data_IF_189920383931
#
_entry.id   IF_189920383931
#
_cell.length_a   1.000
_cell.length_b   1.000
_cell.length_c   1.000
_cell.angle_alpha   90.00
_cell.angle_beta   90.00
_cell.angle_gamma   90.00
#
_symmetry.space_group_name_H-M   'P 1'
#
loop_
_entity.id
_entity.type
_entity.pdbx_description
1 polymer ?
#
# COMPACT_ATOMS: atom_id res chain seq x y z
N UNK A 1 6.31 -3.84 27.28
CA UNK A 1 5.57 -5.03 27.03
C UNK A 1 4.62 -4.84 25.73
N UNK A 2 4.94 -6.34 25.09
CA UNK A 2 4.08 -5.95 23.41
C UNK A 2 3.19 -5.77 23.25
N UNK A 3 2.02 -5.58 24.25
CA UNK A 3 0.70 -5.45 24.18
C UNK A 3 0.94 -3.73 24.23
N UNK A 4 1.71 -3.37 25.03
CA UNK A 4 1.77 -1.60 25.39
C UNK A 4 2.40 -1.15 23.69
N UNK A 5 3.43 -1.81 23.28
CA UNK A 5 4.51 -1.35 21.65
C UNK A 5 2.92 -1.62 20.73
N UNK A 6 1.71 -2.67 20.66
CA UNK A 6 0.77 -2.61 19.91
C UNK A 6 -0.50 -1.47 20.22
N UNK A 7 -0.57 -1.66 21.38
CA UNK A 7 -2.08 -0.67 21.66
C UNK A 7 -1.08 0.68 20.99
N UNK A 8 -0.28 1.50 21.39
CA UNK A 8 0.32 2.33 20.72
C UNK A 8 0.33 2.89 19.32
N UNK A 9 0.84 2.04 18.97
CA UNK A 9 0.93 1.65 17.71
C UNK A 9 -0.01 1.49 16.97
N UNK A 10 -1.69 0.97 17.27
CA UNK A 10 -3.09 0.92 17.24
C UNK A 10 -3.32 2.59 17.45
N UNK A 11 -3.16 3.24 18.26
CA UNK A 11 -3.41 4.57 18.34
C UNK A 11 -2.95 5.93 17.21
N UNK A 12 -1.77 5.36 17.08
CA UNK A 12 -1.07 6.11 16.23
C UNK A 12 -2.03 5.69 14.48
N UNK A 13 -1.95 4.30 14.13
CA UNK A 13 -3.03 4.44 12.90
C UNK A 13 -4.40 4.78 13.03
N UNK A 14 -5.02 5.09 14.21
CA UNK A 14 -6.16 5.60 14.18
C UNK A 14 -6.20 7.22 14.02
N UNK A 15 -5.37 7.69 14.91
CA UNK A 15 -4.88 9.25 14.71
C UNK A 15 -4.62 9.50 13.05
N UNK A 16 -3.96 8.92 12.62
CA UNK A 16 -3.05 8.83 10.78
C UNK A 16 -4.96 8.90 10.43
N UNK A 17 -5.77 7.87 10.47
CA UNK A 17 -7.08 7.75 10.03
C UNK A 17 -8.26 9.14 9.84
N UNK A 18 -8.39 9.59 11.56
CA UNK A 18 -9.04 10.30 11.72
C UNK A 18 -8.76 11.68 11.16
N UNK A 19 -7.65 12.23 10.95
CA UNK A 19 -7.19 12.87 10.29
C UNK A 19 -7.80 13.22 8.36
N UNK A 20 -7.85 12.29 8.06
CA UNK A 20 -8.02 12.47 6.29
C UNK A 20 -9.39 12.32 6.27
N UNK A 21 -10.47 12.73 7.14
CA UNK A 21 -12.08 12.62 6.68
C UNK A 21 -12.14 11.59 5.28
N UNK A 22 -11.71 10.65 5.30
CA UNK A 22 -12.45 10.22 3.91
C UNK A 22 -13.30 9.69 3.82
N UNK A 23 -14.55 9.81 4.09
CA UNK A 23 -16.21 9.18 4.04
C UNK A 23 -16.12 9.17 2.14
N UNK A 24 -16.18 7.68 1.99
CA UNK A 24 -16.03 7.54 0.53
C UNK A 24 -15.14 7.42 -0.18
N UNK A 25 -15.00 7.98 -1.23
CA UNK A 25 -13.99 8.49 -2.56
C UNK A 25 -13.83 10.27 -2.76
N UNK A 26 -13.39 10.90 -1.76
CA UNK A 26 -13.72 12.29 -1.62
C UNK A 26 -12.39 12.94 -2.95
N UNK A 27 -11.59 12.03 -3.03
CA UNK A 27 -10.60 12.69 -4.04
C UNK A 27 -11.02 12.39 -5.65
N UNK A 28 -12.45 11.49 -5.70
CA UNK A 28 -12.54 10.76 -7.16
C UNK A 28 -11.71 10.58 -8.03
N UNK A 29 -10.99 9.32 -6.68
CA UNK A 29 -9.95 8.51 -7.61
C UNK A 29 -11.20 7.40 -8.89
N UNK A 30 -10.27 7.33 -9.38
CA UNK A 30 -11.31 5.93 -10.82
C UNK A 30 -10.64 4.49 -10.31
N UNK A 31 -11.14 4.30 -9.22
CA UNK A 31 -10.85 3.07 -8.81
C UNK A 31 -11.82 2.04 -9.56
N UNK A 32 -13.02 2.23 -9.63
CA UNK A 32 -13.98 1.59 -10.91
C UNK A 32 -13.31 1.51 -12.30
N UNK A 33 -13.29 2.58 -12.78
CA UNK A 33 -12.00 2.37 -14.09
C UNK A 33 -10.99 1.30 -14.14
N UNK A 34 -10.38 1.19 -13.02
CA UNK A 34 -9.25 0.71 -12.72
C UNK A 34 -9.17 -0.41 -13.28
N UNK A 35 -9.80 -0.86 -11.41
CA UNK A 35 -10.18 -2.39 -11.39
C UNK A 35 -11.57 -2.03 -10.31
N UNK A 36 -12.49 -2.86 -10.80
CA UNK A 36 -14.07 -2.62 -10.30
C UNK A 36 -14.02 -3.37 -8.71
N UNK A 37 -12.74 -4.28 -8.39
CA UNK A 37 -12.83 -4.48 -7.11
C UNK A 37 -12.47 -3.63 -5.86
N UNK A 38 -12.01 -2.42 -6.48
CA UNK A 38 -11.50 -1.06 -5.63
C UNK A 38 -12.72 0.16 -5.42
N UNK A 39 -14.04 -0.68 -6.09
CA UNK A 39 -15.41 0.10 -5.55
C UNK A 39 -15.78 -0.30 -4.19
N UNK A 40 -15.18 -1.06 -3.81
CA UNK A 40 -15.66 -1.21 -2.15
C UNK A 40 -14.90 -0.51 -1.06
N UNK A 41 -15.65 -0.29 -0.19
CA UNK A 41 -15.31 0.93 0.74
C UNK A 41 -13.64 0.60 1.59
N UNK A 42 -13.91 -0.78 1.34
CA UNK A 42 -12.59 -1.08 2.67
C UNK A 42 -11.41 -1.86 1.91
N UNK A 43 -11.21 -2.04 0.48
CA UNK A 43 -10.78 -1.76 -0.14
C UNK A 43 -10.37 -0.38 -0.58
N UNK A 44 -10.81 0.49 -0.55
CA UNK A 44 -10.76 2.33 -0.93
C UNK A 44 -10.03 2.55 0.76
N UNK A 45 -10.66 2.18 1.72
CA UNK A 45 -9.46 2.54 3.02
C UNK A 45 -8.33 1.63 3.35
N UNK A 46 -8.03 0.39 2.63
CA UNK A 46 -6.78 0.02 2.87
C UNK A 46 -6.11 0.81 1.81
N UNK A 47 -6.30 1.29 0.57
CA UNK A 47 -5.24 1.92 -0.44
C UNK A 47 -5.23 3.36 -0.02
N UNK A 48 -5.94 3.81 1.07
CA UNK A 48 -5.69 5.39 1.40
C UNK A 48 -4.82 4.96 2.98
N UNK A 49 -5.00 3.90 3.65
CA UNK A 49 -4.23 3.42 4.63
C UNK A 49 -2.53 3.13 4.26
N UNK A 50 -2.19 2.56 3.15
CA UNK A 50 -1.13 2.48 2.12
C UNK A 50 -0.17 3.83 1.95
N UNK A 51 -1.26 4.86 2.01
CA UNK A 51 -0.69 6.38 1.75
C UNK A 51 -0.29 7.09 3.37
N UNK A 52 -0.43 6.41 4.73
CA UNK A 52 -0.81 6.72 5.62
C UNK A 52 -1.98 7.85 5.86
N UNK A 53 -3.12 7.42 5.12
CA UNK A 53 -3.98 8.46 5.12
C UNK A 53 -3.74 9.91 5.22
N UNK A 54 -2.08 10.35 4.23
CA UNK A 54 -1.76 11.76 4.09
C UNK A 54 -2.99 11.86 2.95
N UNK A 55 -4.07 13.14 2.90
CA UNK A 55 -4.26 13.86 2.25
C UNK A 55 -4.03 14.26 0.58
N UNK A 56 -2.43 15.27 0.95
CA UNK A 56 -1.83 15.37 -0.37
C UNK A 56 -1.66 14.03 -0.86
N UNK A 57 -1.01 13.12 -0.44
CA UNK A 57 -0.71 11.86 -1.25
C UNK A 57 -1.84 11.08 -1.96
N UNK A 58 -2.61 11.32 -1.33
CA UNK A 58 -3.64 10.83 -2.01
C UNK A 58 -4.30 11.48 -3.02
N UNK A 59 -4.48 12.83 -3.07
CA UNK A 59 -4.59 14.09 -4.02
C UNK A 59 -3.87 13.75 -5.18
N UNK A 60 -2.36 13.45 -4.93
CA UNK A 60 -1.31 13.00 -5.87
C UNK A 60 -1.88 12.21 -7.06
N UNK A 61 -1.89 11.16 -6.31
CA UNK A 61 -2.23 9.93 -6.82
C UNK A 61 -3.71 9.84 -7.31
N UNK A 62 -4.85 10.77 -7.09
CA UNK A 62 -5.66 11.04 -8.06
C UNK A 62 -5.60 11.71 -9.53
N UNK A 63 -4.59 12.43 -9.63
CA UNK A 63 -3.78 13.59 -10.95
C UNK A 63 -3.19 12.66 -11.49
N UNK A 64 -2.63 11.69 -11.09
CA UNK A 64 -1.48 10.68 -11.18
C UNK A 64 -2.46 9.55 -12.06
N UNK A 65 -3.78 9.61 -11.57
CA UNK A 65 -4.85 8.39 -12.41
C UNK A 65 -5.09 9.00 -13.79
N UNK A 66 -5.98 10.52 -13.10
CA UNK A 66 -6.57 11.21 -14.27
C UNK A 66 -5.68 11.55 -15.93
N UNK A 67 -4.41 11.10 -15.36
CA UNK A 67 -3.69 11.77 -16.42
C UNK A 67 -3.29 10.46 -17.20
N UNK A 68 -3.73 9.29 -16.23
CA UNK A 68 -3.95 8.37 -17.68
C UNK A 68 -4.64 7.54 -18.40
N UNK A 69 -4.79 7.00 -19.62
CA UNK A 69 -5.53 6.42 -20.24
C UNK A 69 -5.87 5.24 -19.86
N UNK A 70 -7.07 5.23 -19.02
CA UNK A 70 -7.89 3.91 -18.36
C UNK A 70 -8.48 3.30 -18.94
N UNK A 71 -8.50 3.33 -20.87
CA UNK A 71 -9.40 2.08 -21.54
C UNK A 71 -8.89 1.06 -20.80
N UNK A 72 -9.63 -0.09 -20.97
CA UNK A 72 -9.10 -1.24 -20.52
C UNK A 72 -8.61 -1.48 -21.92
N UNK A 73 -8.93 -1.64 -23.19
CA UNK A 73 -8.90 -2.19 -24.70
C UNK A 73 -8.06 -0.80 -25.01
N UNK A 74 -7.23 -0.56 -26.44
CA UNK A 74 -7.04 0.00 -26.75
C UNK A 74 -7.79 0.33 -27.86
N UNK A 75 -8.29 1.87 -28.09
CA UNK A 75 -9.59 2.00 -29.31
C UNK A 75 -8.71 1.63 -30.71
N UNK A 76 -9.32 0.66 -31.17
CA UNK A 76 -8.21 0.07 -32.44
C UNK A 76 -8.93 0.65 -33.69
N UNK A 77 -8.53 1.13 -34.63
CA UNK A 77 -9.02 1.34 -36.06
C UNK A 77 -7.91 0.08 -36.78
N UNK A 78 -7.56 -1.11 -36.08
CA UNK A 78 -6.78 -1.99 -36.95
C UNK A 78 -7.03 -3.42 -36.17
N UNK A 79 -8.21 -4.20 -36.28
CA UNK A 79 -8.31 -5.16 -35.20
C UNK A 79 -7.47 -6.20 -35.07
N UNK A 80 -5.95 -6.24 -35.47
CA UNK A 80 -4.99 -6.74 -35.56
C UNK A 80 -4.45 -6.37 -34.16
N UNK A 81 -4.55 -5.27 -33.26
CA UNK A 81 -3.50 -5.31 -32.03
C UNK A 81 -4.40 -5.07 -31.06
N UNK A 82 -5.33 -6.01 -30.53
CA UNK A 82 -5.80 -6.62 -29.17
C UNK A 82 -4.95 -6.72 -27.88
N UNK A 83 -3.83 -5.41 -27.79
CA UNK A 83 -2.83 -5.24 -26.46
C UNK A 83 -3.59 -4.84 -25.36
N UNK A 84 -3.28 -5.19 -24.23
CA UNK A 84 -3.88 -4.22 -23.09
C UNK A 84 -2.92 -2.90 -23.22
N UNK A 85 -3.70 -1.66 -22.87
CA UNK A 85 -3.31 -0.37 -22.18
C UNK A 85 -2.56 -0.74 -21.43
N UNK A 86 -1.53 -0.36 -22.14
CA UNK A 86 -0.33 0.00 -20.92
C UNK A 86 -0.09 0.75 -20.11
N UNK A 87 -0.67 2.26 -20.29
CA UNK A 87 -0.99 3.21 -19.44
C UNK A 87 -2.00 2.47 -18.04
N UNK A 88 -3.30 2.16 -18.49
CA UNK A 88 -4.06 1.51 -17.67
C UNK A 88 -3.31 -0.33 -16.91
N UNK A 89 -2.22 -0.50 -17.45
CA UNK A 89 -1.87 -1.86 -16.74
C UNK A 89 -0.56 -0.86 -15.36
N UNK A 90 0.38 0.02 -15.91
CA UNK A 90 0.40 1.13 -15.05
C UNK A 90 -0.08 1.18 -13.62
N UNK A 91 -1.27 2.09 -14.05
CA UNK A 91 -2.31 2.21 -12.97
C UNK A 91 -2.88 1.51 -12.37
N UNK A 92 -3.50 0.21 -12.74
CA UNK A 92 -3.76 -0.62 -11.98
C UNK A 92 -2.41 -1.47 -11.00
N UNK A 93 -1.04 -1.64 -11.48
CA UNK A 93 0.10 -2.02 -10.85
C UNK A 93 0.27 -0.61 -9.72
N UNK A 94 0.42 0.05 -9.70
CA UNK A 94 0.03 1.28 -8.99
C UNK A 94 -0.69 1.31 -7.76
N UNK A 95 -2.00 1.22 -8.15
CA UNK A 95 -3.20 1.05 -7.50
C UNK A 95 -3.26 -0.05 -6.50
N UNK A 96 -2.40 -1.44 -6.66
CA UNK A 96 -2.49 -2.86 -5.99
C UNK A 96 -1.25 -2.59 -5.17
N UNK A 97 0.23 -2.02 -5.48
CA UNK A 97 1.12 -1.78 -5.01
C UNK A 97 0.64 -1.29 -3.23
N UNK A 98 0.37 0.22 -3.61
CA UNK A 98 -0.44 1.16 -2.53
C UNK A 98 -1.24 0.34 -1.19
N UNK A 99 -2.05 -0.59 -1.80
CA UNK A 99 -2.97 -1.11 -1.51
C UNK A 99 -3.02 -2.30 -0.40
N UNK A 100 -1.88 -2.67 -1.55
CA UNK A 100 -1.04 -4.26 -0.64
C UNK A 100 -0.46 -3.42 0.88
N UNK A 101 0.09 -2.13 1.11
CA UNK A 101 0.99 -1.56 2.02
C UNK A 101 -0.16 -1.73 3.18
N UNK A 102 -1.38 -1.11 2.79
CA UNK A 102 -2.32 -0.71 3.68
C UNK A 102 -3.01 -2.35 4.43
N UNK A 103 -3.57 -3.20 3.33
CA UNK A 103 -3.94 -4.14 3.99
C UNK A 103 -3.15 -5.21 4.24
N UNK A 104 -1.79 -5.46 4.51
CA UNK A 104 -1.18 -6.31 4.92
C UNK A 104 -0.36 -5.54 6.24
N UNK A 105 -0.20 -4.53 6.02
CA UNK A 105 -0.64 -3.65 7.54
C UNK A 105 -1.75 -3.95 8.38
N UNK A 106 -2.67 -3.83 8.12
CA UNK A 106 -4.08 -4.01 8.70
C UNK A 106 -4.02 -5.62 8.84
N UNK A 107 -3.52 -6.46 8.27
CA UNK A 107 -3.63 -7.90 8.64
C UNK A 107 -2.68 -8.55 9.91
N UNK A 108 -1.50 -7.67 9.60
CA UNK A 108 -0.38 -7.38 10.57
C UNK A 108 -0.92 -6.98 12.15
N UNK A 109 -1.09 -5.87 12.21
CA UNK A 109 -1.79 -5.77 13.46
C UNK A 109 -3.25 -6.44 14.16
N UNK A 110 -4.26 -7.44 12.53
CA UNK A 110 -4.91 -8.48 13.47
C UNK A 110 -4.38 -9.29 14.05
N UNK A 111 -3.43 -9.96 13.60
CA UNK A 111 -2.53 -11.06 14.01
C UNK A 111 -2.00 -10.63 15.35
N UNK A 112 -2.35 -9.45 15.89
CA UNK A 112 -1.70 -8.75 17.50
C UNK A 112 -3.34 -8.09 17.86
N UNK A 113 -4.12 -8.69 17.57
CA UNK A 113 -5.18 -8.26 18.50
C UNK A 113 -4.98 -8.91 19.51
N UNK A 114 -6.16 -8.23 21.03
CA UNK A 114 -5.85 -8.74 22.09
C UNK A 114 -6.39 -10.10 22.42
N UNK A 115 -7.11 -10.82 21.24
CA UNK A 115 -7.16 -12.61 21.89
C UNK A 115 -5.81 -13.06 21.18
N UNK A 116 -5.16 -12.81 20.15
CA UNK A 116 -4.30 -13.21 19.79
C UNK A 116 -2.97 -12.94 20.70
N UNK A 117 -2.90 -11.60 20.86
CA UNK A 117 -1.77 -11.35 21.99
C UNK A 117 -2.01 -12.45 23.75
N UNK A 118 -3.28 -12.29 23.66
CA UNK A 118 -3.64 -13.48 25.26
C UNK A 118 -2.88 -14.58 24.79
N UNK A 119 -3.22 -15.67 23.68
CA UNK A 119 -3.10 -16.68 23.60
C UNK A 119 -1.42 -16.84 23.60
N UNK A 120 -0.79 -15.80 22.81
CA UNK A 120 0.82 -15.94 22.82
C UNK A 120 1.17 -15.76 23.89
N UNK A 121 0.67 -15.05 24.82
CA UNK A 121 1.08 -14.87 26.04
C UNK A 121 1.08 -16.14 26.88
N UNK A 122 -0.06 -16.46 26.89
CA UNK A 122 -0.59 -17.84 27.43
C UNK A 122 0.44 -19.12 27.18
N UNK A 123 1.29 -19.05 26.31
CA UNK A 123 2.20 -19.93 25.74
C UNK A 123 3.36 -20.18 26.85
N UNK A 124 3.68 -19.11 27.59
CA UNK A 124 4.84 -18.49 28.69
C UNK A 124 6.44 -18.96 27.60
N UNK A 125 6.20 -18.88 26.39
CA UNK A 125 7.35 -18.93 25.31
C UNK A 125 8.20 -17.28 25.23
N UNK A 126 9.17 -17.36 26.32
CA UNK A 126 10.20 -16.39 26.13
C UNK A 126 10.81 -15.63 24.50
N UNK A 127 11.31 -17.05 23.95
CA UNK A 127 11.78 -16.58 22.82
C UNK A 127 11.32 -16.60 21.47
N UNK A 128 10.35 -16.85 21.42
CA UNK A 128 8.36 -16.96 20.58
C UNK A 128 8.32 -15.01 21.02
N UNK A 129 7.93 -14.52 22.07
CA UNK A 129 7.63 -13.59 22.18
C UNK A 129 8.48 -12.80 22.21
N UNK A 130 10.08 -12.78 21.85
CA UNK A 130 11.16 -11.64 21.72
C UNK A 130 11.00 -11.39 20.34
N UNK A 131 11.24 -12.31 19.69
CA UNK A 131 10.93 -12.76 18.02
C UNK A 131 9.88 -12.26 17.59
N UNK A 132 8.89 -12.01 18.00
CA UNK A 132 7.33 -11.60 17.81
C UNK A 132 7.63 -9.95 18.24
N UNK A 133 8.48 -9.91 18.89
CA UNK A 133 8.70 -8.46 19.59
C UNK A 133 9.32 -7.87 18.21
N UNK A 134 10.68 -7.98 18.28
CA UNK A 134 11.21 -8.15 17.22
C UNK A 134 10.85 -7.47 15.90
N UNK A 135 9.99 -8.78 15.48
CA UNK A 135 9.27 -8.36 14.03
C UNK A 135 8.05 -6.69 13.73
N UNK A 136 7.64 -7.01 14.89
CA UNK A 136 6.62 -5.88 15.44
C UNK A 136 7.88 -4.42 15.38
N UNK A 137 8.79 -4.64 15.52
CA UNK A 137 9.51 -3.08 15.86
C UNK A 137 10.12 -2.94 14.41
N UNK A 138 10.49 -3.88 13.85
CA UNK A 138 10.58 -3.85 12.19
C UNK A 138 9.21 -3.57 11.22
N UNK A 139 8.46 -4.35 11.27
CA UNK A 139 7.22 -3.58 10.94
C UNK A 139 6.79 -2.06 10.59
N UNK A 140 7.06 -1.76 12.29
CA UNK A 140 6.74 -0.63 12.54
C UNK A 140 7.55 0.72 11.58
N UNK A 141 8.91 0.57 11.55
CA UNK A 141 10.20 0.89 10.93
C UNK A 141 9.83 0.78 9.35
N UNK A 142 9.33 -0.34 8.92
CA UNK A 142 9.25 -0.75 7.09
C UNK A 142 8.32 0.16 6.85
N UNK A 143 7.03 0.07 7.53
CA UNK A 143 5.54 0.77 7.09
C UNK A 143 5.80 2.20 7.06
N UNK A 144 6.80 2.82 8.36
CA UNK A 144 6.76 4.18 8.09
C UNK A 144 7.74 4.96 7.26
N UNK A 145 8.96 3.81 6.34
CA UNK A 145 9.61 4.31 5.77
C UNK A 145 8.75 4.07 3.89
N UNK A 146 7.99 2.81 4.08
CA UNK A 146 6.98 2.52 3.11
C UNK A 146 6.02 4.03 2.65
N UNK A 147 5.54 4.15 3.41
CA UNK A 147 4.28 5.16 3.37
C UNK A 147 4.97 6.34 2.60
N UNK A 148 6.50 6.94 3.66
CA UNK A 148 7.36 7.88 2.98
C UNK A 148 7.62 7.76 1.80
N UNK A 149 8.40 6.41 1.21
CA UNK A 149 8.97 6.47 -0.31
C UNK A 149 7.39 6.61 -1.08
N UNK A 150 6.40 5.81 -1.15
CA UNK A 150 5.34 6.30 -1.35
C UNK A 150 5.38 7.77 -1.73
N UNK A 151 4.84 8.46 -0.89
CA UNK A 151 4.27 10.17 -1.07
C UNK A 151 6.01 10.57 -1.89
N UNK A 152 6.63 10.25 -1.27
CA UNK A 152 7.88 11.44 -2.34
C UNK A 152 7.82 10.38 -3.77
N UNK A 153 7.77 9.60 -4.31
CA UNK A 153 7.65 9.00 -5.56
C UNK A 153 6.16 9.35 -6.12
N UNK A 154 5.17 9.66 -5.55
CA UNK A 154 4.19 9.98 -5.98
C UNK A 154 3.70 11.79 -6.32
N UNK A 155 4.90 12.26 -5.51
CA UNK A 155 4.83 13.95 -5.49
C UNK A 155 6.00 14.24 -6.82
N UNK A 156 7.12 13.33 -7.29
CA UNK A 156 7.69 13.45 -8.06
C UNK A 156 7.27 12.93 -9.38
N UNK A 157 6.20 11.98 -9.53
CA UNK A 157 5.39 11.97 -10.61
C UNK A 157 4.63 13.03 -10.96
N UNK A 158 3.88 13.33 -9.85
CA UNK A 158 2.50 14.21 -10.10
C UNK A 158 3.60 15.81 -10.55
N UNK A 159 4.42 16.31 -10.57
CA UNK A 159 5.60 17.14 -11.03
C UNK A 159 5.74 16.72 -12.79
N UNK A 160 5.56 15.89 -13.17
CA UNK A 160 5.94 15.70 -14.28
C UNK A 160 4.32 15.72 -15.25
N UNK A 161 4.31 16.20 -16.71
CA UNK A 161 3.53 16.63 -17.14
C UNK A 161 3.77 14.98 -18.39
N UNK A 162 1.83 15.09 -18.42
CA UNK A 162 1.94 13.32 -19.11
C UNK A 162 2.41 13.64 -20.52
N UNK A 163 3.94 13.27 -20.61
CA UNK A 163 4.45 12.60 -21.71
C UNK A 163 5.57 11.10 -21.12
N UNK A 164 5.96 10.67 -22.24
CA UNK A 164 7.06 9.43 -22.30
C UNK A 164 7.85 9.39 -21.31
N UNK A 165 8.38 10.69 -21.08
CA UNK A 165 9.19 10.88 -19.37
C UNK A 165 8.48 10.59 -18.16
N UNK A 166 7.21 10.87 -18.04
CA UNK A 166 6.17 10.54 -17.14
C UNK A 166 5.76 8.75 -17.19
N UNK A 167 5.44 8.45 -18.40
CA UNK A 167 5.61 7.01 -18.16
C UNK A 167 6.46 6.14 -17.75
N UNK A 168 8.00 6.55 -18.44
CA UNK A 168 8.86 5.72 -17.71
C UNK A 168 9.41 5.97 -16.08
N UNK A 169 8.95 7.18 -15.57
CA UNK A 169 9.23 7.17 -14.07
C UNK A 169 8.15 6.53 -13.28
N UNK A 170 6.93 6.14 -14.05
CA UNK A 170 6.04 5.83 -13.25
C UNK A 170 6.64 3.96 -13.39
N UNK A 171 6.97 3.58 -14.55
CA UNK A 171 7.11 2.04 -14.66
C UNK A 171 8.81 1.99 -13.48
N UNK A 172 9.67 2.90 -13.52
CA UNK A 172 10.83 3.06 -12.29
C UNK A 172 9.98 2.55 -11.10
N UNK A 173 9.01 3.77 -10.66
CA UNK A 173 8.43 3.82 -9.76
C UNK A 173 7.28 2.63 -9.21
N UNK A 174 7.22 1.93 -10.40
CA UNK A 174 6.30 0.48 -10.04
C UNK A 174 7.84 -0.74 -10.05
N UNK A 175 8.87 -0.85 -10.22
CA UNK A 175 10.13 -1.35 -10.00
C UNK A 175 10.15 -2.41 -11.46
N UNK A 176 9.64 -1.55 -12.24
CA UNK A 176 9.79 -1.87 -13.71
C UNK A 176 10.90 -1.66 -14.60
N UNK A 177 11.66 -0.94 -14.23
CA UNK A 177 12.92 -0.45 -14.60
C UNK A 177 14.41 -0.96 -13.47
N UNK A 178 15.04 -1.40 -14.26
CA UNK A 178 16.58 -2.26 -13.99
C UNK A 178 17.27 -0.97 -12.32
N UNK A 179 17.64 -1.25 -11.81
CA UNK A 179 19.01 -0.34 -10.56
C UNK A 179 18.19 1.11 -10.46
N UNK A 180 16.58 1.22 -10.26
CA UNK A 180 15.78 2.03 -9.28
C UNK A 180 15.76 1.17 -8.02
N UNK A 181 16.39 1.74 -7.16
CA UNK A 181 16.78 1.57 -5.71
C UNK A 181 15.62 2.60 -5.30
N UNK A 182 14.72 2.19 -4.40
CA UNK A 182 13.67 2.86 -3.67
C UNK A 182 12.18 2.95 -4.65
N UNK A 183 11.95 1.92 -5.00
CA UNK A 183 10.20 1.88 -5.63
C UNK A 183 9.46 1.10 -5.05
N UNK A 184 8.07 1.81 -5.08
CA UNK A 184 7.04 1.31 -4.51
C UNK A 184 6.21 -0.28 -4.24
N UNK A 185 7.62 -0.87 -5.29
CA UNK A 185 7.48 -2.46 -5.49
C UNK A 185 8.20 -3.27 -4.30
N UNK A 186 9.64 -2.72 -4.04
CA UNK A 186 10.37 -3.43 -3.00
C UNK A 186 9.24 -2.87 -1.46
N UNK A 187 9.09 -1.49 -1.65
CA UNK A 187 7.93 -1.84 -0.58
C UNK A 187 6.98 -2.19 0.31
N UNK A 188 6.50 -2.64 -0.56
CA UNK A 188 4.78 -3.39 -0.80
C UNK A 188 5.71 -4.84 -0.34
N UNK A 189 6.70 -5.12 -0.36
CA UNK A 189 6.73 -6.80 -0.95
C UNK A 189 7.37 -7.03 0.28
N UNK A 190 8.06 -5.90 1.56
CA UNK A 190 9.08 -5.76 2.54
C UNK A 190 7.54 -6.05 3.88
N UNK A 191 6.27 -5.38 3.25
CA UNK A 191 5.57 -5.54 4.14
C UNK A 191 4.38 -6.88 4.27
N UNK A 192 4.25 -7.54 2.64
CA UNK A 192 4.33 -8.84 2.94
C UNK A 192 4.78 -9.59 3.58
N UNK A 193 6.04 -9.61 3.40
CA UNK A 193 6.92 -10.52 3.91
C UNK A 193 6.98 -10.79 5.15
N UNK A 194 6.75 -9.49 5.92
CA UNK A 194 6.77 -9.14 7.71
C UNK A 194 5.21 -9.55 7.64
N UNK A 195 4.29 -9.57 7.53
CA UNK A 195 2.98 -10.20 7.74
C UNK A 195 3.08 -12.08 7.67
N UNK A 196 3.85 -12.09 6.67
CA UNK A 196 4.24 -14.14 6.90
C UNK A 196 5.33 -14.36 7.40
N UNK A 197 6.32 -13.43 8.01
CA UNK A 197 7.01 -13.82 8.92
C UNK A 197 6.33 -14.06 10.34
N UNK A 198 5.89 -13.24 10.64
CA UNK A 198 4.77 -12.69 12.10
C UNK A 198 3.80 -14.33 12.04
N UNK A 199 3.10 -14.28 10.98
CA UNK A 199 2.11 -15.61 10.92
C UNK A 199 3.28 -16.85 11.48
N UNK A 200 4.23 -16.84 10.84
CA UNK A 200 4.91 -17.79 11.13
C UNK A 200 5.36 -18.26 12.35
N UNK A 201 5.96 -17.00 13.14
CA UNK A 201 6.52 -17.07 14.67
C UNK A 201 5.17 -17.08 15.47
N UNK A 202 3.91 -17.09 15.10
CA UNK A 202 2.85 -17.03 16.30
C UNK A 202 2.73 -19.09 15.74
N UNK A 203 2.60 -19.47 14.61
CA UNK A 203 2.08 -21.06 14.60
C UNK A 203 3.47 -21.87 15.26
N UNK A 204 4.55 -21.48 15.03
CA UNK A 204 5.81 -21.94 16.39
C UNK A 204 5.71 -22.07 17.32
#
# INVERSE_FOLDING_TARGET
MLVNKTDRYKATLVDEASLSNLVGNPYNIPFRKIDLQYDNLKRQSNFYAGLGYDVQAIKDVGLIFNNLNLEKAMPSHDRSTEGKNDEWMLANNLLILVWQVGHYSEKFMNHLDNASLSKIYSDKNKEKLLSISKCFDEFVKVRSRAVETMKKELTLLKSLVKTEKFLNKLRATLGLVDGYDNNIKSSSYEIVSLEEQLLRLKNS
#
